data_IF_404007046757
#
_entry.id   IF_404007046757
#
_cell.length_a   1.000
_cell.length_b   1.000
_cell.length_c   1.000
_cell.angle_alpha   90.00
_cell.angle_beta   90.00
_cell.angle_gamma   90.00
#
_symmetry.space_group_name_H-M   'P 1'
#
loop_
_entity.id
_entity.type
_entity.pdbx_description
1 polymer ?
#
# COMPACT_ATOMS: atom_id res chain seq x y z
N UNK A 1 -14.77 -7.36 -15.48
CA UNK A 1 -14.97 -7.24 -14.08
C UNK A 1 -13.73 -7.84 -13.44
N UNK A 2 -12.77 -6.54 -12.90
CA UNK A 2 -11.85 -7.53 -12.12
C UNK A 2 -12.14 -7.39 -10.40
N UNK A 3 -12.29 -8.10 -10.01
CA UNK A 3 -12.07 -8.80 -8.36
C UNK A 3 -11.35 -8.54 -7.79
N UNK A 4 -11.16 -6.66 -7.33
CA UNK A 4 -9.94 -6.21 -6.39
C UNK A 4 -10.76 -6.98 -5.01
N UNK A 5 -9.87 -8.14 -4.78
CA UNK A 5 -9.68 -8.92 -3.19
C UNK A 5 -9.27 -7.62 -2.25
N UNK A 6 -10.23 -7.02 -1.52
CA UNK A 6 -9.59 -6.21 -0.69
C UNK A 6 -9.52 -6.88 0.86
N UNK A 7 -8.68 -6.63 1.20
CA UNK A 7 -8.27 -7.57 2.10
C UNK A 7 -9.12 -6.65 3.61
N UNK A 8 -9.91 -7.22 4.09
CA UNK A 8 -10.72 -6.62 5.43
C UNK A 8 -10.05 -6.45 6.92
N UNK A 9 -9.43 -5.51 6.63
CA UNK A 9 -8.98 -4.98 8.11
C UNK A 9 -10.18 -4.24 9.05
N UNK A 10 -9.78 -5.21 10.82
CA UNK A 10 -10.68 -4.53 11.81
C UNK A 10 -10.96 -2.37 11.37
N UNK A 11 -12.35 -2.29 11.51
CA UNK A 11 -12.30 -0.97 12.16
C UNK A 11 -11.90 -0.61 13.15
N UNK A 12 -10.91 -0.19 13.97
CA UNK A 12 -10.24 0.36 14.70
C UNK A 12 -10.38 2.00 14.29
N UNK A 13 -10.77 2.73 15.68
CA UNK A 13 -11.03 3.89 15.32
C UNK A 13 -10.26 5.05 14.56
N UNK A 14 -11.72 5.09 14.17
CA UNK A 14 -11.32 6.44 13.26
C UNK A 14 -10.37 5.89 11.67
N UNK A 15 -11.48 6.03 10.57
CA UNK A 15 -10.91 5.63 8.93
C UNK A 15 -9.64 6.67 9.04
N UNK A 16 -8.53 6.05 8.84
CA UNK A 16 -7.11 6.77 8.29
C UNK A 16 -7.97 8.10 7.29
N UNK A 17 -7.18 9.23 7.30
CA UNK A 17 -7.31 10.32 5.73
C UNK A 17 -6.98 9.33 4.78
N UNK A 18 -7.87 9.24 3.68
CA UNK A 18 -7.43 8.21 2.38
C UNK A 18 -6.47 9.48 1.82
N UNK A 19 -4.92 8.55 1.30
CA UNK A 19 -3.90 8.96 0.76
C UNK A 19 -4.27 8.98 -0.86
N UNK A 20 -5.15 9.72 -1.61
CA UNK A 20 -4.75 10.09 -2.85
C UNK A 20 -3.54 10.48 -3.73
N UNK A 21 -3.07 9.45 -4.14
CA UNK A 21 -1.65 9.39 -5.38
C UNK A 21 -2.21 9.45 -6.67
N UNK A 22 -1.80 10.47 -7.23
CA UNK A 22 -2.06 10.46 -9.24
C UNK A 22 -0.91 9.74 -9.30
N UNK A 23 -0.73 8.81 -10.23
CA UNK A 23 0.54 7.70 -11.11
C UNK A 23 -0.33 7.49 -12.02
N UNK A 24 0.84 7.72 -13.01
CA UNK A 24 0.66 7.19 -14.49
C UNK A 24 -0.32 5.35 -14.70
N UNK A 25 -1.08 5.17 -15.17
CA UNK A 25 -1.67 3.76 -15.81
C UNK A 25 -0.76 2.94 -15.71
N UNK A 26 0.48 3.21 -16.23
CA UNK A 26 1.87 2.16 -16.77
C UNK A 26 1.93 1.96 -15.63
N UNK A 27 2.57 2.94 -14.18
CA UNK A 27 3.24 2.49 -13.51
C UNK A 27 2.54 2.23 -12.21
N UNK A 28 1.17 2.11 -12.44
CA UNK A 28 0.16 1.54 -11.37
C UNK A 28 0.28 -0.21 -12.17
N UNK A 29 -0.06 -0.37 -13.23
CA UNK A 29 0.07 -1.80 -13.53
C UNK A 29 1.35 -2.30 -13.02
N UNK A 30 2.80 -1.68 -13.06
CA UNK A 30 4.08 -2.27 -12.51
C UNK A 30 3.31 -2.62 -11.36
N UNK A 31 3.62 -1.65 -9.85
CA UNK A 31 3.17 -1.39 -9.24
C UNK A 31 1.94 -2.98 -8.83
N UNK A 32 1.18 -2.95 -9.10
CA UNK A 32 -0.33 -3.79 -9.00
C UNK A 32 0.32 -5.52 -9.63
N UNK A 33 1.23 -5.66 -10.33
CA UNK A 33 2.15 -6.94 -10.88
C UNK A 33 2.38 -7.06 -9.83
N UNK A 34 3.53 -6.50 -9.04
CA UNK A 34 4.71 -6.70 -8.07
C UNK A 34 3.69 -7.10 -6.39
N UNK A 35 3.17 -5.93 -6.14
CA UNK A 35 2.09 -6.29 -4.98
C UNK A 35 1.29 -7.51 -5.54
N UNK A 36 0.93 -7.81 -6.43
CA UNK A 36 0.04 -9.06 -6.58
C UNK A 36 1.19 -10.42 -6.71
N UNK A 37 2.67 -10.46 -7.01
CA UNK A 37 3.82 -11.57 -6.89
C UNK A 37 3.82 -11.77 -4.87
N UNK A 38 3.91 -10.46 -4.19
CA UNK A 38 4.03 -10.83 -3.04
C UNK A 38 2.92 -11.25 -1.99
N UNK A 39 1.40 -11.13 -2.56
CA UNK A 39 0.28 -11.19 -2.33
C UNK A 39 -0.44 -10.65 -1.35
N UNK A 40 -0.24 -9.32 -2.00
CA UNK A 40 -0.53 -8.06 -1.11
C UNK A 40 -1.36 -7.15 -1.84
N UNK A 41 -2.03 -6.47 -1.10
CA UNK A 41 -2.96 -5.45 -1.64
C UNK A 41 -1.70 -3.97 -1.70
N UNK A 42 -2.05 -3.64 -3.22
CA UNK A 42 -1.14 -2.50 -3.75
C UNK A 42 -1.30 -1.52 -2.77
N UNK A 43 -1.84 -1.20 -1.62
CA UNK A 43 -2.29 -0.63 -0.35
C UNK A 43 -1.59 -0.81 0.71
N UNK A 44 -0.87 -2.09 1.03
CA UNK A 44 -0.63 -2.43 1.96
C UNK A 44 1.50 -2.81 1.49
N UNK A 45 1.29 -2.72 0.42
CA UNK A 45 2.64 -3.08 -0.13
C UNK A 45 3.25 -1.44 -0.16
N UNK A 46 2.54 -0.50 -0.65
CA UNK A 46 2.94 0.79 -0.17
C UNK A 46 3.28 1.24 1.46
N UNK A 47 2.88 0.66 2.13
CA UNK A 47 2.69 0.90 3.49
C UNK A 47 4.02 0.38 3.90
N UNK A 48 4.52 -1.26 3.70
CA UNK A 48 5.73 -1.76 3.37
C UNK A 48 6.72 -0.62 2.95
N UNK A 49 6.81 -0.44 1.76
CA UNK A 49 7.52 0.68 1.42
C UNK A 49 8.24 1.28 1.64
N UNK A 50 6.99 2.35 2.16
CA UNK A 50 7.25 3.17 3.38
C UNK A 50 7.95 3.53 4.29
N UNK A 51 7.34 1.99 4.92
CA UNK A 51 8.31 1.98 5.89
C UNK A 51 9.96 1.28 6.00
N UNK A 52 10.11 0.78 4.89
CA UNK A 52 11.59 0.58 4.37
C UNK A 52 12.17 1.84 3.90
N UNK A 53 11.66 2.89 3.43
CA UNK A 53 12.24 3.95 3.03
C UNK A 53 12.42 4.68 4.32
N UNK A 54 11.77 4.74 5.37
CA UNK A 54 11.60 5.19 6.60
C UNK A 54 13.07 4.63 7.29
N UNK A 55 12.92 3.91 7.70
CA UNK A 55 14.07 2.55 8.42
C UNK A 55 15.56 2.42 7.56
N UNK A 56 15.26 3.19 6.24
CA UNK A 56 16.47 3.56 5.55
C UNK A 56 16.99 4.69 5.97
N UNK A 57 16.20 5.55 6.00
CA UNK A 57 16.64 7.39 6.75
C UNK A 57 16.86 7.14 8.15
N UNK A 58 17.10 6.71 8.65
CA UNK A 58 17.19 6.18 10.31
C UNK A 58 16.15 6.71 11.18
N UNK A 59 14.25 6.29 10.60
CA UNK A 59 13.13 7.28 10.95
C UNK A 59 12.66 5.49 11.25
N UNK A 60 12.17 5.62 12.81
CA UNK A 60 11.63 4.81 13.27
C UNK A 60 9.87 4.86 12.49
N UNK A 61 9.35 3.88 12.04
CA UNK A 61 8.09 3.76 11.51
C UNK A 61 7.15 3.50 13.19
N UNK A 62 6.06 4.40 12.93
CA UNK A 62 5.45 4.47 13.71
C UNK A 62 4.17 3.61 13.04
N UNK A 63 3.67 2.77 14.21
CA UNK A 63 2.47 1.98 13.68
C UNK A 63 1.33 3.02 13.46
#
# INVERSE_FOLDING_TARGET
MSTIKRDKSPKGEGLSPTFQIRIAPELREQLNAEAAKDGVSLGNWFKELARQELKRRGIEPKA
#
